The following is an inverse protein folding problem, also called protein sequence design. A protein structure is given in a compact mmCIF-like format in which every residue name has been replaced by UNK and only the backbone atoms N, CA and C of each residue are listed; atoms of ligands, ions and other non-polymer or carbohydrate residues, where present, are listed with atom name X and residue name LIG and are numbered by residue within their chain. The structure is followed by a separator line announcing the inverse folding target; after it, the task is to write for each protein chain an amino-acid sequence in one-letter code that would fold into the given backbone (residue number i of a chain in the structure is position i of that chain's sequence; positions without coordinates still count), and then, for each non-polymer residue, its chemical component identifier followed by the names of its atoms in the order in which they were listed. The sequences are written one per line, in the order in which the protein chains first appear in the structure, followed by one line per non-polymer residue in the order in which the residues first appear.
data_IF_197198606411
#
_entry.id   IF_197198606411
#
_cell.length_a   1.000
_cell.length_b   1.000
_cell.length_c   1.000
_cell.angle_alpha   90.00
_cell.angle_beta   90.00
_cell.angle_gamma   90.00
#
_symmetry.space_group_name_H-M   'P 1'
#
loop_
_entity.id
_entity.type
_entity.pdbx_description
1 polymer ?
#
# COMPACT_ATOMS: atom_id res chain seq x y z
N UNK A 1 -32.47 5.16 5.73
CA UNK A 1 -31.05 5.95 5.61
C UNK A 1 -29.76 5.05 5.97
N UNK A 2 -29.45 3.88 4.86
CA UNK A 2 -28.55 2.81 4.56
C UNK A 2 -27.13 3.51 4.71
N UNK A 3 -26.42 3.31 5.81
CA UNK A 3 -24.63 2.76 5.42
C UNK A 3 -24.17 3.67 4.73
N UNK A 4 -24.13 5.27 4.60
CA UNK A 4 -22.95 6.54 3.98
C UNK A 4 -21.41 5.99 5.15
N UNK A 5 -21.90 5.54 6.22
CA UNK A 5 -20.44 5.82 6.88
C UNK A 5 -19.55 4.65 7.25
N UNK A 6 -19.48 3.95 5.98
CA UNK A 6 -18.67 2.64 5.88
C UNK A 6 -17.50 3.04 5.09
N UNK A 7 -17.01 3.89 4.08
CA UNK A 7 -16.40 4.53 3.41
C UNK A 7 -15.50 6.03 3.54
N UNK A 8 -14.98 5.84 4.46
CA UNK A 8 -14.18 6.89 5.63
C UNK A 8 -12.77 6.48 5.26
N UNK A 9 -11.67 6.44 4.28
CA UNK A 9 -10.64 6.17 4.07
C UNK A 9 -9.98 5.64 5.00
N UNK A 10 -10.07 6.81 6.39
CA UNK A 10 -9.52 6.54 7.75
C UNK A 10 -9.82 5.44 8.39
N UNK A 11 -11.05 4.55 8.46
CA UNK A 11 -11.50 3.55 8.90
C UNK A 11 -10.40 2.56 8.34
N UNK A 12 -10.54 2.67 7.09
CA UNK A 12 -9.58 1.43 6.39
C UNK A 12 -8.04 1.64 7.28
N UNK A 13 -7.12 2.92 7.00
CA UNK A 13 -6.03 3.03 7.71
C UNK A 13 -6.00 2.06 9.07
N UNK A 14 -7.08 2.57 10.03
CA UNK A 14 -7.01 1.86 11.18
C UNK A 14 -6.77 0.64 11.73
N UNK A 15 -7.35 -0.63 10.24
CA UNK A 15 -7.30 -2.00 10.18
C UNK A 15 -5.28 -2.19 9.81
N UNK A 16 -4.84 -1.58 10.13
CA UNK A 16 -3.05 -1.75 9.62
C UNK A 16 -3.06 -1.56 8.45
N UNK A 17 -3.43 -1.06 7.61
CA UNK A 17 -2.98 -0.18 6.39
C UNK A 17 -1.63 0.33 6.38
N UNK A 18 -0.64 -0.27 5.38
CA UNK A 18 0.57 0.26 4.81
C UNK A 18 0.42 0.78 3.95
N UNK A 19 1.34 2.04 3.36
CA UNK A 19 1.44 3.03 2.43
C UNK A 19 2.54 2.09 1.88
N UNK A 20 2.87 1.49 0.75
CA UNK A 20 3.78 1.71 -0.24
C UNK A 20 4.22 2.67 -0.93
N UNK A 21 6.04 3.24 -0.70
CA UNK A 21 6.25 4.37 -1.78
C UNK A 21 7.39 3.67 -2.40
N UNK A 22 7.79 4.07 -3.67
CA UNK A 22 8.48 3.89 -4.66
C UNK A 22 10.18 4.63 -4.13
N UNK A 23 11.23 4.63 -4.33
CA UNK A 23 12.24 5.41 -4.26
C UNK A 23 12.45 6.46 -4.36
N UNK A 24 11.65 7.35 -5.09
CA UNK A 24 11.71 8.67 -5.42
C UNK A 24 9.91 9.22 -4.34
N UNK A 25 9.68 8.52 -3.14
CA UNK A 25 8.64 8.56 -2.64
C UNK A 25 7.25 8.97 -3.54
N UNK A 26 7.17 8.44 -3.78
CA UNK A 26 5.96 8.04 -4.64
C UNK A 26 5.00 6.86 -4.54
N UNK A 27 3.88 7.42 -3.92
CA UNK A 27 2.99 6.27 -3.70
C UNK A 27 2.64 5.58 -5.00
N UNK A 28 2.81 4.24 -4.20
CA UNK A 28 1.95 2.87 -5.63
C UNK A 28 0.65 2.50 -4.89
N UNK A 29 -0.17 2.64 -5.63
CA UNK A 29 -1.71 2.59 -5.69
C UNK A 29 -1.57 1.29 -6.66
N UNK A 30 -0.90 0.48 -7.33
CA UNK A 30 -1.11 -0.91 -7.67
C UNK A 30 -0.03 -1.63 -8.08
N UNK A 31 0.06 -2.66 -7.85
CA UNK A 31 0.71 -3.90 -8.34
C UNK A 31 1.20 -3.83 -9.29
N UNK A 32 0.67 -2.74 -10.63
CA UNK A 32 0.76 -3.02 -12.15
C UNK A 32 2.43 -2.13 -11.93
N UNK A 33 2.10 -1.23 -11.19
CA UNK A 33 3.46 -0.46 -11.08
C UNK A 33 4.75 -0.93 -10.54
N UNK A 34 4.73 -1.62 -10.22
CA UNK A 34 5.91 -2.65 -9.69
C UNK A 34 6.38 -3.40 -10.11
N UNK A 35 8.00 -3.79 -10.55
CA UNK A 35 8.88 -5.26 -10.93
C UNK A 35 9.54 -5.73 -9.91
N UNK A 36 9.89 -6.88 -10.27
CA UNK A 36 10.29 -7.75 -8.85
C UNK A 36 11.73 -6.93 -9.07
N UNK A 37 12.48 -6.68 -8.16
CA UNK A 37 13.95 -6.41 -7.90
C UNK A 37 13.60 -4.63 -7.14
N UNK A 38 12.52 -4.27 -7.69
CA UNK A 38 12.10 -2.77 -7.38
C UNK A 38 12.45 -2.61 -5.68
N UNK A 39 13.10 -1.35 -5.47
CA UNK A 39 13.21 -0.84 -3.93
C UNK A 39 11.77 -0.01 -3.92
N UNK A 40 10.99 -0.70 -2.67
CA UNK A 40 10.22 0.16 -2.10
C UNK A 40 10.10 0.32 -0.43
N UNK A 41 9.54 1.56 -0.07
CA UNK A 41 9.55 1.98 1.23
C UNK A 41 7.89 1.47 1.50
N UNK A 42 7.84 1.08 2.65
CA UNK A 42 6.42 0.81 3.56
C UNK A 42 6.41 1.51 4.50
N UNK A 43 5.31 2.71 4.55
CA UNK A 43 5.12 3.77 5.86
C UNK A 43 4.02 2.61 6.94
N UNK A 44 4.34 2.67 7.75
CA UNK A 44 3.22 2.38 9.03
C UNK A 44 3.01 3.35 9.87
N UNK A 45 2.55 2.99 11.07
CA UNK A 45 1.89 4.15 12.03
C UNK A 45 3.06 4.61 12.57
N UNK A 46 3.99 3.73 12.81
CA UNK A 46 5.02 3.80 14.30
C UNK A 46 6.72 3.51 13.07
N UNK A 47 6.86 3.91 11.72
CA UNK A 47 7.77 4.05 11.27
C UNK A 47 7.93 3.47 9.94
N UNK A 48 9.37 3.22 9.16
CA UNK A 48 9.14 2.85 7.78
C UNK A 48 10.33 1.39 7.65
N UNK A 49 9.75 0.36 6.84
CA UNK A 49 10.47 -0.66 6.05
C UNK A 49 10.57 -0.46 5.06
N UNK A 50 12.39 -0.63 4.64
CA UNK A 50 12.91 -0.82 2.88
C UNK A 50 12.93 -2.22 2.61
N UNK A 51 12.20 -2.04 1.78
CA UNK A 51 11.94 -3.57 0.88
C UNK A 51 12.16 -3.59 -0.23
N UNK A 52 12.52 -4.68 -0.77
CA UNK A 52 12.50 -5.39 -2.10
C UNK A 52 11.60 -6.09 -2.83
N UNK A 53 10.95 -6.16 -3.69
CA UNK A 53 9.82 -6.88 -4.36
C UNK A 53 10.36 -7.88 -4.88
N UNK A 54 10.33 -8.89 -4.07
CA UNK A 54 10.98 -10.40 -4.55
C UNK A 54 9.40 -11.03 -5.71
N UNK A 55 8.53 -11.00 -5.76
CA UNK A 55 7.27 -11.40 -6.39
C UNK A 55 6.06 -10.73 -6.73
N UNK A 56 5.52 -10.79 -7.52
CA UNK A 56 4.18 -9.73 -8.27
C UNK A 56 3.13 -11.13 -8.15
N UNK A 57 1.95 -11.12 -7.21
CA UNK A 57 0.79 -11.61 -7.57
C UNK A 57 -0.08 -10.40 -7.86
N UNK A 58 -0.98 -10.55 -8.91
CA UNK A 58 -2.40 -10.29 -9.38
C UNK A 58 -3.54 -10.95 -9.37
N UNK A 59 -4.18 -10.43 -8.26
CA UNK A 59 -5.56 -10.80 -7.67
C UNK A 59 -6.88 -10.61 -8.81
N UNK A 60 -7.26 -11.41 -9.61
CA UNK A 60 -8.08 -10.66 -10.41
C UNK A 60 -9.83 -10.67 -9.72
N UNK A 61 -9.89 -10.05 -9.11
CA UNK A 61 -11.21 -9.66 -8.56
C UNK A 61 -12.59 -9.79 -9.76
#
# INVERSE_FOLDING_TARGET
MAKLDALSPLKIMERGYSLAYDEQETLIKTVKQLQEGDRVHIRFQDGRAHCIVSNIEEEKI
#
